data_IF_658018916862
#
_entry.id   IF_658018916862
#
_cell.length_a   1.000
_cell.length_b   1.000
_cell.length_c   1.000
_cell.angle_alpha   90.00
_cell.angle_beta   90.00
_cell.angle_gamma   90.00
#
_symmetry.space_group_name_H-M   'P 1'
#
loop_
_entity.id
_entity.type
_entity.pdbx_description
1 polymer ?
#
# COMPACT_ATOMS: atom_id res chain seq x y z
N UNK A 1 -6.63 9.74 11.92
CA UNK A 1 -5.77 9.08 12.31
C UNK A 1 -5.71 8.60 13.62
N UNK A 2 -6.35 9.36 14.88
CA UNK A 2 -5.89 9.12 16.29
C UNK A 2 -7.31 8.08 16.16
N UNK A 3 -8.39 8.30 15.90
CA UNK A 3 -9.81 6.94 15.78
C UNK A 3 -9.36 5.80 15.35
N UNK A 4 -8.52 5.89 14.49
CA UNK A 4 -7.95 4.06 13.57
C UNK A 4 -7.02 3.41 14.88
N UNK A 5 -6.20 4.09 15.88
CA UNK A 5 -5.66 3.41 16.72
C UNK A 5 -6.60 2.81 17.67
N UNK A 6 -7.64 3.25 17.86
CA UNK A 6 -8.65 2.46 18.75
C UNK A 6 -9.98 1.70 18.24
N UNK A 7 -9.69 1.49 16.35
CA UNK A 7 -10.86 1.05 15.99
C UNK A 7 -10.84 -0.75 16.64
N UNK A 8 -11.50 -1.40 15.85
CA UNK A 8 -11.35 -2.74 15.67
C UNK A 8 -10.21 -3.16 14.52
N UNK A 9 -9.78 -4.34 15.12
CA UNK A 9 -8.64 -4.87 13.57
C UNK A 9 -9.43 -5.58 12.77
N UNK A 10 -10.32 -4.63 12.09
CA UNK A 10 -10.95 -5.02 10.63
C UNK A 10 -10.15 -4.23 9.32
N UNK A 11 -9.94 -5.16 8.44
CA UNK A 11 -8.67 -5.37 7.21
C UNK A 11 -9.16 -4.06 6.38
N UNK A 12 -10.23 -3.84 6.66
CA UNK A 12 -10.83 -2.46 5.94
C UNK A 12 -10.44 -0.85 6.39
N UNK A 13 -10.23 -0.71 7.83
CA UNK A 13 -9.30 -0.14 8.21
C UNK A 13 -8.06 -0.34 8.35
N UNK A 14 -7.72 -1.38 8.45
CA UNK A 14 -6.17 -0.96 8.09
C UNK A 14 -5.77 -0.84 6.93
N UNK A 15 -6.49 -1.49 6.17
CA UNK A 15 -6.55 -1.27 4.55
C UNK A 15 -6.29 0.71 3.88
N UNK A 16 -7.07 1.37 4.29
CA UNK A 16 -7.59 2.47 4.54
C UNK A 16 -6.28 3.32 5.33
N UNK A 17 -6.01 3.04 6.39
CA UNK A 17 -5.08 3.48 7.51
C UNK A 17 -3.56 3.93 6.72
N UNK A 18 -3.35 2.42 5.50
CA UNK A 18 -1.71 2.03 5.06
C UNK A 18 -1.96 2.60 3.42
N UNK A 19 -3.29 3.14 2.78
CA UNK A 19 -3.52 3.97 1.97
C UNK A 19 -3.25 5.48 2.58
N UNK A 20 -3.91 6.21 3.42
CA UNK A 20 -3.36 7.19 4.04
C UNK A 20 -2.37 7.47 4.49
N UNK A 21 -1.64 6.64 5.10
CA UNK A 21 0.26 6.82 5.05
C UNK A 21 1.03 6.47 3.63
N UNK A 22 0.40 5.75 3.15
CA UNK A 22 1.46 6.42 1.58
C UNK A 22 1.18 7.67 1.47
N UNK A 23 -0.33 8.00 0.93
CA UNK A 23 -0.50 9.66 0.77
C UNK A 23 -0.08 10.24 1.43
N UNK A 24 0.38 10.33 2.53
CA UNK A 24 0.97 11.24 3.53
C UNK A 24 2.81 10.99 3.50
N UNK A 25 3.12 10.28 2.94
CA UNK A 25 4.52 10.33 2.91
C UNK A 25 4.88 9.35 4.26
N UNK A 26 3.93 8.63 4.74
CA UNK A 26 4.32 8.15 6.54
C UNK A 26 4.23 6.77 6.74
N UNK A 27 4.19 5.72 5.22
CA UNK A 27 3.86 4.33 5.50
C UNK A 27 4.93 4.20 5.91
N UNK A 28 6.54 4.21 5.45
CA UNK A 28 7.99 3.62 5.64
C UNK A 28 8.42 4.01 7.35
N UNK A 29 7.45 4.94 7.51
CA UNK A 29 7.58 5.81 9.11
C UNK A 29 6.74 5.06 10.55
N UNK A 30 5.34 5.20 9.60
CA UNK A 30 4.35 5.33 11.16
C UNK A 30 3.28 3.88 10.97
N UNK A 31 3.60 3.12 9.96
CA UNK A 31 3.01 1.82 9.57
C UNK A 31 2.83 0.81 10.74
N UNK A 32 3.45 0.43 11.78
CA UNK A 32 3.51 -0.20 12.87
C UNK A 32 3.17 0.73 13.89
N UNK A 33 2.65 1.90 13.85
CA UNK A 33 1.56 2.40 14.95
C UNK A 33 0.16 2.27 14.89
N UNK A 34 -0.17 1.09 14.23
CA UNK A 34 -1.62 0.94 13.96
C UNK A 34 -1.61 -0.43 13.53
N UNK A 35 -2.40 -1.22 14.26
CA UNK A 35 -2.52 -2.23 13.95
C UNK A 35 -2.52 -3.00 12.29
N UNK A 36 -1.96 -4.36 12.47
CA UNK A 36 -1.21 -4.68 11.01
C UNK A 36 -1.40 -6.11 10.54
N UNK A 37 -1.98 -6.48 9.57
CA UNK A 37 -1.98 -7.44 8.93
C UNK A 37 -1.74 -7.78 7.58
N UNK A 38 -0.98 -8.58 6.77
CA UNK A 38 -0.15 -8.82 5.28
C UNK A 38 -1.43 -8.82 4.15
N UNK A 39 -2.49 -9.60 4.81
CA UNK A 39 -4.15 -9.54 3.87
C UNK A 39 -4.18 -8.37 3.86
N UNK A 40 -4.13 -7.66 4.79
CA UNK A 40 -5.19 -5.67 4.69
C UNK A 40 -4.56 -4.97 3.79
N UNK A 41 -3.27 -5.03 3.45
CA UNK A 41 -2.44 -4.24 2.63
C UNK A 41 -2.94 -4.56 1.45
N UNK A 42 -3.49 -5.36 0.71
CA UNK A 42 -4.79 -5.48 -0.62
C UNK A 42 -5.46 -6.66 -0.26
N UNK A 43 -6.70 -6.06 -0.34
CA UNK A 43 -8.15 -6.64 0.22
C UNK A 43 -8.14 -7.69 -1.19
N UNK A 44 -7.53 -8.38 -1.52
CA UNK A 44 -8.02 -9.42 -2.84
C UNK A 44 -8.45 -10.87 -2.33
N UNK A 45 -9.43 -11.23 -3.49
CA UNK A 45 -9.68 -12.52 -2.81
C UNK A 45 -11.10 -12.77 -2.87
N UNK A 46 -11.73 -14.04 -3.19
CA UNK A 46 -13.48 -13.93 -3.00
C UNK A 46 -14.04 -13.96 -2.02
N UNK A 47 -13.68 -14.18 -0.69
CA UNK A 47 -14.11 -14.40 0.56
C UNK A 47 -14.44 -12.53 1.27
N UNK A 48 -13.77 -11.71 0.23
CA UNK A 48 -13.77 -10.54 1.10
C UNK A 48 -14.97 -9.77 0.04
N UNK A 49 -16.19 -10.11 -0.38
CA UNK A 49 -17.15 -9.92 -1.54
C UNK A 49 -17.82 -8.30 -0.40
N UNK A 50 -17.74 -8.47 0.70
CA UNK A 50 -18.27 -7.59 1.26
C UNK A 50 -17.83 -6.03 1.43
N UNK A 51 -16.62 -5.84 1.16
CA UNK A 51 -15.39 -4.99 1.33
C UNK A 51 -15.26 -3.91 0.26
N UNK A 52 -15.64 -4.69 -1.19
CA UNK A 52 -15.50 -3.53 -2.26
C UNK A 52 -15.27 -2.21 -2.25
N UNK A 53 -16.32 -1.59 -1.97
CA UNK A 53 -16.51 -0.25 -1.15
C UNK A 53 -15.18 0.28 -0.74
N UNK A 54 -14.40 -0.38 -0.31
CA UNK A 54 -13.13 -0.30 0.10
C UNK A 54 -11.50 -0.44 -0.41
N UNK A 55 -11.43 -1.00 -1.27
CA UNK A 55 -10.82 -1.52 -1.97
C UNK A 55 -10.47 -0.93 -3.33
N UNK A 56 -11.33 -0.31 -3.93
CA UNK A 56 -10.92 0.22 -5.10
C UNK A 56 -10.05 1.50 -5.83
N UNK A 57 -9.93 2.31 -4.42
CA UNK A 57 -8.77 3.37 -4.46
C UNK A 57 -7.81 2.65 -4.18
N UNK A 58 -6.99 2.00 -3.43
CA UNK A 58 -5.74 1.35 -2.99
C UNK A 58 -5.61 0.64 -4.58
N UNK A 59 -7.04 -0.03 -5.43
CA UNK A 59 -6.41 -0.60 -6.40
C UNK A 59 -6.07 0.13 -7.55
N UNK A 60 -6.78 1.11 -7.89
CA UNK A 60 -6.76 2.25 -8.81
C UNK A 60 -5.05 3.14 -8.80
N UNK A 61 -4.66 3.15 -7.40
CA UNK A 61 -4.02 3.92 -7.10
C UNK A 61 -2.61 3.45 -7.72
N UNK A 62 -2.57 2.12 -7.19
CA UNK A 62 -1.23 0.93 -7.73
C UNK A 62 -1.42 0.86 -8.96
N UNK A 63 -2.05 0.90 -9.50
CA UNK A 63 -2.29 0.59 -11.51
C UNK A 63 -2.94 -0.53 -11.39
N UNK A 64 -3.79 -0.97 -10.91
CA UNK A 64 -4.37 -2.60 -10.80
C UNK A 64 -5.72 -2.17 -11.41
N UNK A 65 -5.90 -1.60 -12.39
CA UNK A 65 -7.22 -1.12 -12.78
C UNK A 65 -8.14 -2.03 -13.43
N UNK A 66 -7.44 -2.86 -14.25
CA UNK A 66 -8.78 -4.39 -14.38
C UNK A 66 -9.19 -4.88 -12.96
N UNK A 67 -8.61 -4.80 -11.80
CA UNK A 67 -9.42 -5.09 -10.54
C UNK A 67 -10.20 -4.65 -10.14
N UNK A 68 -9.56 -2.97 -10.33
CA UNK A 68 -10.46 -1.94 -9.94
C UNK A 68 -11.42 -2.27 -10.26
N UNK A 69 -12.22 -2.13 -11.79
CA UNK A 69 -13.07 -2.31 -12.94
C UNK A 69 -13.67 -3.44 -12.44
N UNK A 70 -13.49 -4.75 -12.20
CA UNK A 70 -13.99 -5.44 -11.72
C UNK A 70 -14.55 -5.48 -10.38
N UNK A 71 -14.10 -4.92 -9.81
CA UNK A 71 -14.80 -5.22 -8.19
C UNK A 71 -15.65 -3.94 -8.36
N UNK A 72 -15.49 -2.63 -9.02
CA UNK A 72 -16.65 -1.26 -9.43
C UNK A 72 -17.64 -1.69 -10.09
N UNK A 73 -17.63 -2.81 -10.93
CA UNK A 73 -18.95 -3.37 -11.50
C UNK A 73 -19.87 -4.16 -10.57
N UNK A 74 -19.22 -4.92 -9.61
CA UNK A 74 -19.77 -5.50 -9.44
C UNK A 74 -20.55 -5.05 -7.64
N UNK A 75 -19.89 -3.65 -7.66
CA UNK A 75 -20.56 -2.72 -6.58
C UNK A 75 -21.39 -2.20 -7.40
N UNK A 76 -21.87 -1.60 -8.67
CA UNK A 76 -22.63 -1.26 -9.17
C UNK A 76 -23.79 -2.08 -9.29
N UNK A 77 -23.39 -3.41 -9.95
CA UNK A 77 -24.76 -4.09 -9.79
C UNK A 77 -25.32 -4.52 -8.45
N UNK A 78 -24.48 -4.59 -7.56
CA UNK A 78 -24.80 -4.45 -5.81
C UNK A 78 -25.87 -3.54 -4.89
N UNK A 79 -25.00 -2.42 -5.80
CA UNK A 79 -25.11 -1.11 -5.33
C UNK A 79 -26.37 -0.04 -5.95
N UNK A 80 -25.94 -0.39 -7.01
CA UNK A 80 -26.61 1.06 -8.26
C UNK A 80 -25.73 1.97 -8.22
N UNK A 81 -26.65 2.58 -8.92
CA UNK A 81 -25.90 4.13 -9.43
C UNK A 81 -25.00 4.73 -8.75
N UNK A 82 -24.43 4.96 -7.46
CA UNK A 82 -24.29 5.57 -6.40
C UNK A 82 -22.91 6.41 -7.02
N UNK A 83 -23.16 7.54 -6.83
CA UNK A 83 -21.77 8.65 -7.50
C UNK A 83 -20.47 8.21 -7.25
N UNK A 84 -19.98 7.58 -6.21
CA UNK A 84 -19.21 7.62 -5.76
C UNK A 84 -18.46 6.17 -6.68
N UNK A 85 -19.52 4.95 -7.16
CA UNK A 85 -18.67 4.12 -7.74
C UNK A 85 -18.98 4.75 -9.17
N UNK A 86 -19.91 5.12 -9.54
CA UNK A 86 -19.39 5.56 -11.37
C UNK A 86 -18.60 6.69 -11.53
N UNK A 87 -18.24 7.86 -10.64
CA UNK A 87 -16.86 8.80 -10.58
C UNK A 87 -15.92 7.45 -11.14
N UNK A 88 -15.57 6.50 -9.71
CA UNK A 88 -14.18 5.65 -10.14
C UNK A 88 -14.63 5.10 -11.23
N UNK A 89 -15.57 4.19 -12.15
CA UNK A 89 -15.82 3.73 -13.17
C UNK A 89 -15.33 4.59 -14.41
N UNK A 90 -15.77 5.87 -14.42
CA UNK A 90 -15.63 6.74 -15.03
C UNK A 90 -13.98 6.98 -15.59
N UNK A 91 -13.37 7.20 -14.57
CA UNK A 91 -11.76 7.20 -14.22
C UNK A 91 -11.48 5.91 -14.80
N UNK A 92 -11.28 4.64 -14.20
CA UNK A 92 -11.07 3.71 -14.77
C UNK A 92 -11.13 3.65 -16.40
N UNK A 93 -12.65 3.79 -16.71
CA UNK A 93 -12.96 3.59 -18.24
C UNK A 93 -11.65 4.49 -18.91
N UNK A 94 -11.80 5.95 -18.62
CA UNK A 94 -10.68 7.01 -19.38
C UNK A 94 -9.13 6.39 -19.04
N UNK A 95 -8.45 6.04 -18.23
CA UNK A 95 -7.64 5.47 -18.08
C UNK A 95 -7.05 4.10 -19.03
N UNK A 96 -7.92 2.93 -19.11
CA UNK A 96 -8.32 1.69 -19.96
C UNK A 96 -8.73 2.77 -21.32
N UNK A 97 -8.60 3.80 -21.96
CA UNK A 97 -9.10 4.22 -23.22
C UNK A 97 -10.56 3.34 -22.84
N UNK A 98 -11.40 3.38 -22.45
CA UNK A 98 -12.66 3.05 -23.05
C UNK A 98 -13.62 4.25 -22.94
N UNK A 99 -12.84 5.42 -24.17
CA UNK A 99 -13.25 6.38 -24.21
C UNK A 99 -15.32 6.43 -24.10
N UNK A 100 -15.79 5.35 -24.71
CA UNK A 100 -17.32 4.80 -24.75
C UNK A 100 -18.64 4.74 -23.57
N UNK A 101 -17.27 4.08 -22.86
CA UNK A 101 -18.07 3.28 -21.45
C UNK A 101 -17.96 4.83 -20.44
N UNK A 102 -16.65 5.49 -20.78
CA UNK A 102 -16.47 6.48 -19.44
C UNK A 102 -17.47 7.58 -19.53
N UNK A 103 -18.01 7.84 -21.16
CA UNK A 103 -18.97 8.92 -21.23
C UNK A 103 -20.39 8.21 -20.59
N UNK A 104 -20.84 7.00 -20.37
CA UNK A 104 -21.75 6.94 -20.08
C UNK A 104 -21.95 6.87 -18.19
N UNK A 105 -20.82 6.82 -17.93
CA UNK A 105 -20.64 6.66 -16.52
C UNK A 105 -21.16 8.63 -16.33
N UNK A 106 -20.37 9.19 -16.98
CA UNK A 106 -19.61 10.47 -17.11
C UNK A 106 -21.74 11.37 -17.33
N UNK A 107 -21.96 11.05 -18.14
CA UNK A 107 -23.38 11.47 -18.59
C UNK A 107 -24.36 11.14 -17.33
N UNK A 108 -24.01 9.89 -16.48
CA UNK A 108 -25.38 10.00 -15.28
C UNK A 108 -25.06 10.53 -13.82
N UNK A 109 -23.16 10.89 -13.76
CA UNK A 109 -23.02 11.76 -13.02
C UNK A 109 -23.33 12.89 -13.02
N UNK A 110 -23.02 13.81 -14.45
CA UNK A 110 -23.66 14.90 -14.79
C UNK A 110 -25.00 15.42 -13.86
N UNK A 111 -25.93 14.05 -14.31
CA UNK A 111 -27.34 14.22 -13.55
C UNK A 111 -27.49 14.67 -11.95
N UNK A 112 -26.10 14.39 -11.32
CA UNK A 112 -25.70 14.90 -10.05
C UNK A 112 -25.14 16.01 -9.22
N UNK A 113 -25.79 16.51 -8.58
CA UNK A 113 -25.61 18.09 -7.55
C UNK A 113 -23.85 18.13 -7.37
N UNK A 114 -23.35 17.10 -6.71
CA UNK A 114 -22.23 17.32 -6.50
C UNK A 114 -21.01 16.89 -7.42
N UNK A 115 -21.31 16.34 -7.95
CA UNK A 115 -20.54 15.53 -9.40
C UNK A 115 -20.93 16.29 -10.82
N UNK A 116 -21.76 17.33 -10.90
CA UNK A 116 -22.02 17.83 -11.99
C UNK A 116 -20.82 18.64 -13.10
N UNK A 117 -20.18 19.03 -11.77
CA UNK A 117 -19.06 20.12 -12.69
C UNK A 117 -17.72 18.57 -13.24
N UNK A 118 -17.77 17.74 -11.94
CA UNK A 118 -16.67 17.22 -12.61
C UNK A 118 -16.89 16.44 -13.79
N UNK A 119 -17.88 15.81 -14.00
CA UNK A 119 -18.59 15.27 -15.19
C UNK A 119 -18.47 16.12 -16.32
N UNK A 120 -18.74 17.15 -16.15
CA UNK A 120 -19.33 18.07 -17.45
C UNK A 120 -17.18 18.57 -17.48
N UNK A 121 -16.83 18.77 -16.92
CA UNK A 121 -15.63 18.92 -17.25
C UNK A 121 -14.38 17.59 -17.90
N UNK A 122 -14.74 16.54 -17.67
CA UNK A 122 -14.55 15.64 -18.08
C UNK A 122 -14.88 15.14 -19.34
N UNK A 123 -16.25 15.11 -19.53
CA UNK A 123 -17.05 15.22 -21.06
C UNK A 123 -16.27 16.07 -22.00
N UNK A 124 -16.44 17.67 -21.46
CA UNK A 124 -15.55 18.63 -22.58
C UNK A 124 -14.42 17.73 -22.82
N UNK A 125 -13.60 17.72 -22.17
CA UNK A 125 -12.14 16.87 -22.33
C UNK A 125 -11.91 15.95 -23.04
N UNK A 126 -13.06 15.21 -22.79
CA UNK A 126 -12.92 13.64 -23.93
C UNK A 126 -13.80 14.07 -25.60
N UNK A 127 -14.21 15.05 -25.20
CA UNK A 127 -14.82 15.73 -26.24
C UNK A 127 -13.65 16.31 -27.63
N UNK A 128 -12.99 17.02 -26.61
CA UNK A 128 -11.57 18.06 -27.40
C UNK A 128 -10.19 17.23 -27.50
N UNK A 129 -10.03 15.92 -26.81
CA UNK A 129 -9.08 14.96 -27.24
C UNK A 129 -9.54 13.47 -26.19
N UNK A 130 -10.39 12.78 -27.46
CA UNK A 130 -10.81 11.12 -26.79
C UNK A 130 -9.90 10.31 -25.98
N UNK A 131 -8.41 10.83 -26.11
CA UNK A 131 -7.39 10.29 -25.54
C UNK A 131 -6.92 11.07 -24.04
N UNK A 132 -7.22 12.10 -23.95
CA UNK A 132 -7.08 12.37 -22.84
C UNK A 132 -5.69 12.88 -22.46
N UNK A 133 -4.82 13.22 -23.73
CA UNK A 133 -2.90 13.44 -23.77
C UNK A 133 -2.56 13.46 -22.90
N UNK A 134 -2.96 15.58 -22.59
CA UNK A 134 -2.69 16.19 -21.90
C UNK A 134 -3.14 15.73 -20.08
N UNK A 135 -4.23 15.07 -20.16
CA UNK A 135 -4.43 15.48 -18.78
C UNK A 135 -3.97 14.35 -17.53
N UNK A 136 -2.99 15.19 -16.80
CA UNK A 136 -2.08 15.16 -15.98
C UNK A 136 -2.29 13.37 -14.93
N UNK A 137 -3.46 13.48 -14.88
CA UNK A 137 -4.02 12.51 -13.67
C UNK A 137 -4.08 11.10 -14.38
N UNK A 138 -4.64 11.40 -15.82
CA UNK A 138 -4.75 10.52 -16.29
C UNK A 138 -3.65 9.95 -16.83
N UNK A 139 -2.40 10.61 -17.59
CA UNK A 139 -1.58 9.66 -17.73
C UNK A 139 -0.84 9.20 -16.29
N UNK A 140 -0.62 10.08 -15.19
CA UNK A 140 0.01 9.44 -14.30
C UNK A 140 -0.05 8.00 -13.65
N UNK A 141 -1.74 7.78 -14.12
CA UNK A 141 -2.72 6.41 -13.32
C UNK A 141 -2.05 5.46 -14.84
N UNK A 142 -1.96 5.68 -16.27
CA UNK A 142 -1.45 5.03 -17.37
C UNK A 142 -0.46 4.55 -17.42
N UNK A 143 0.34 5.33 -16.92
CA UNK A 143 2.05 4.84 -16.37
C UNK A 143 2.50 4.49 -15.29
N UNK A 144 1.50 4.10 -14.12
CA UNK A 144 1.65 3.15 -13.32
C UNK A 144 0.52 1.75 -13.35
N UNK A 145 -0.22 1.55 -14.50
CA UNK A 145 -1.04 0.34 -14.84
C UNK A 145 -0.17 -1.08 -14.93
N UNK A 146 -0.92 -1.98 -14.65
CA UNK A 146 -0.44 -3.13 -14.87
C UNK A 146 -0.51 -3.12 -16.38
N UNK A 147 0.63 -3.79 -16.94
CA UNK A 147 0.89 -4.19 -18.37
C UNK A 147 -0.25 -5.00 -18.84
N UNK A 148 -1.13 -4.75 -19.63
CA UNK A 148 -1.96 -6.57 -20.16
C UNK A 148 -1.09 -7.45 -20.16
N UNK A 149 -0.32 -7.78 -20.60
CA UNK A 149 0.55 -9.15 -21.17
C UNK A 149 0.98 -9.44 -20.06
N UNK A 150 1.25 -8.94 -18.97
CA UNK A 150 1.39 -9.51 -17.61
C UNK A 150 0.72 -10.61 -17.07
N UNK A 151 1.73 -12.16 -16.64
CA UNK A 151 1.77 -12.96 -16.50
C UNK A 151 1.23 -13.20 -15.37
N UNK A 152 1.21 -12.18 -14.45
CA UNK A 152 1.00 -12.20 -12.69
C UNK A 152 -0.23 -12.86 -12.52
N UNK A 153 -0.27 -13.89 -11.62
CA UNK A 153 -1.23 -14.86 -11.28
C UNK A 153 -2.59 -13.95 -10.81
N UNK A 154 -3.69 -13.99 -11.15
CA UNK A 154 -4.41 -13.93 -10.60
C UNK A 154 -4.28 -13.39 -8.40
N UNK A 155 -4.43 -12.58 -7.63
CA UNK A 155 -4.79 -12.02 -6.65
C UNK A 155 -3.41 -12.99 -5.73
N UNK A 156 -2.15 -12.93 -6.19
CA UNK A 156 -1.42 -12.93 -5.64
C UNK A 156 -0.48 -11.43 -4.92
N UNK A 157 -0.54 -11.55 -3.37
CA UNK A 157 -0.71 -9.43 -3.77
C UNK A 157 0.86 -9.65 -3.75
N UNK A 158 1.90 -10.25 -2.95
CA UNK A 158 2.93 -10.75 -3.71
C UNK A 158 3.56 -10.10 -4.73
N UNK A 159 3.43 -11.08 -5.73
CA UNK A 159 3.28 -11.43 -7.34
C UNK A 159 2.55 -9.85 -8.17
N UNK A 160 1.70 -9.32 -7.52
CA UNK A 160 0.94 -8.34 -8.04
C UNK A 160 2.32 -7.03 -7.69
N UNK A 161 2.01 -6.61 -6.46
CA UNK A 161 3.51 -5.80 -6.09
C UNK A 161 4.88 -6.01 -6.87
N UNK A 162 5.70 -6.98 -7.04
CA UNK A 162 6.59 -7.35 -7.71
C UNK A 162 7.24 -6.78 -9.27
N UNK A 163 5.68 -7.46 -10.09
CA UNK A 163 5.71 -7.14 -11.03
C UNK A 163 4.89 -5.82 -11.25
N UNK A 164 3.96 -4.86 -10.89
CA UNK A 164 4.47 -3.32 -10.87
C UNK A 164 5.23 -2.72 -10.67
N UNK A 165 6.46 -3.34 -9.29
CA UNK A 165 7.81 -2.88 -9.74
C UNK A 165 8.41 -3.12 -10.30
N UNK A 166 8.70 -4.48 -11.19
CA UNK A 166 9.73 -4.77 -11.89
C UNK A 166 9.22 -4.17 -13.37
N UNK A 167 8.09 -3.82 -13.77
CA UNK A 167 7.72 -3.53 -14.99
C UNK A 167 7.96 -1.85 -15.55
N UNK A 168 9.12 -1.61 -14.42
CA UNK A 168 9.40 -0.19 -14.55
C UNK A 168 8.10 1.60 -14.26
N UNK A 169 8.43 2.13 -14.67
CA UNK A 169 7.42 3.76 -14.35
C UNK A 169 7.36 4.03 -13.54
N UNK A 170 8.36 3.80 -12.24
CA UNK A 170 8.56 4.68 -11.08
C UNK A 170 7.06 5.03 -9.93
N UNK A 171 6.36 3.77 -9.99
CA UNK A 171 5.19 3.41 -9.17
C UNK A 171 5.80 2.94 -7.91
N UNK A 172 5.89 4.21 -6.80
CA UNK A 172 6.50 4.62 -5.80
C UNK A 172 5.33 3.36 -4.81
N UNK A 173 4.13 3.83 -4.92
CA UNK A 173 3.38 3.24 -4.03
C UNK A 173 3.55 1.58 -4.24
N UNK A 174 3.63 1.17 -5.26
CA UNK A 174 3.88 -0.35 -5.51
C UNK A 174 5.19 -0.40 -4.77
N UNK A 175 6.28 -0.10 -5.00
CA UNK A 175 7.18 -0.37 -4.04
C UNK A 175 7.18 -0.21 -2.64
N UNK A 176 6.42 0.76 -1.76
CA UNK A 176 6.03 0.90 -0.56
C UNK A 176 5.50 0.01 -0.43
N UNK A 177 4.37 -0.46 -1.10
CA UNK A 177 4.07 -1.54 -0.49
C UNK A 177 4.34 -3.00 -0.35
N UNK A 178 5.05 -3.12 -1.10
CA UNK A 178 6.03 -4.66 -1.49
C UNK A 178 7.06 -4.67 -0.46
N UNK A 179 7.30 -3.37 0.07
CA UNK A 179 8.66 -2.87 0.68
C UNK A 179 7.95 -3.61 2.43
N UNK A 180 6.35 -3.11 2.62
CA UNK A 180 5.81 -3.26 3.71
C UNK A 180 5.66 -5.21 3.72
N UNK A 181 4.68 -5.60 2.57
CA UNK A 181 4.58 -7.11 2.71
C UNK A 181 5.70 -7.54 3.12
N UNK A 182 7.24 -8.01 2.69
CA UNK A 182 8.02 -8.36 2.97
C UNK A 182 8.25 -8.28 4.53
N UNK A 183 7.96 -6.86 5.30
CA UNK A 183 7.97 -6.63 6.32
C UNK A 183 6.92 -7.26 7.36
N UNK A 184 5.91 -7.13 7.16
CA UNK A 184 4.55 -7.81 7.57
C UNK A 184 4.65 -9.69 7.60
N UNK A 185 5.52 -9.90 6.61
CA UNK A 185 5.64 -11.48 6.32
C UNK A 185 7.46 -11.91 6.85
N UNK A 186 7.73 -11.28 7.52
CA UNK A 186 9.13 -11.20 7.94
C UNK A 186 10.20 -11.77 6.58
N UNK A 187 9.85 -11.12 5.64
CA UNK A 187 10.56 -12.05 4.84
C UNK A 187 11.83 -10.69 4.41
N UNK A 188 12.93 -10.88 5.58
CA UNK A 188 13.72 -9.78 5.17
C UNK A 188 14.44 -10.28 4.76
N UNK A 189 15.15 -11.43 4.04
CA UNK A 189 16.00 -11.44 2.92
C UNK A 189 15.66 -10.75 1.19
N UNK A 190 14.15 -10.99 1.09
CA UNK A 190 13.45 -10.18 -0.29
C UNK A 190 13.48 -8.93 0.05
N UNK A 191 13.28 -8.17 1.13
CA UNK A 191 13.22 -6.41 1.77
C UNK A 191 14.54 -6.12 1.63
N UNK A 192 15.77 -7.00 1.76
CA UNK A 192 17.28 -6.37 1.53
C UNK A 192 17.38 -6.35 0.25
N UNK A 193 16.75 -7.14 -0.51
CA UNK A 193 17.06 -7.19 -1.97
C UNK A 193 16.51 -6.17 -3.19
N UNK A 194 15.25 -5.57 -2.29
CA UNK A 194 14.53 -4.69 -3.10
C UNK A 194 15.22 -3.05 -1.67
N UNK A 195 16.03 -3.14 -1.48
CA UNK A 195 16.55 -1.92 -0.51
C UNK A 195 17.02 -0.79 -1.62
N UNK A 196 17.94 -1.29 -2.47
CA UNK A 196 19.12 -0.73 -3.39
C UNK A 196 17.83 0.23 -3.92
N UNK A 197 16.97 -0.28 -4.47
CA UNK A 197 15.76 0.73 -5.63
C UNK A 197 15.29 1.58 -4.92
N UNK A 198 15.60 2.05 -3.24
CA UNK A 198 15.04 3.49 -2.86
C UNK A 198 15.52 4.64 -3.73
N UNK A 199 16.65 4.72 -4.56
CA UNK A 199 16.71 5.76 -5.13
C UNK A 199 15.95 6.16 -6.18
N UNK A 200 15.34 4.52 -7.27
CA UNK A 200 15.10 4.87 -8.13
C UNK A 200 13.41 5.24 -8.26
N UNK A 201 12.90 5.16 -6.59
CA UNK A 201 11.59 5.31 -6.33
C UNK A 201 11.18 6.63 -5.69
N UNK A 202 12.76 7.51 -5.72
CA UNK A 202 13.06 9.23 -5.29
C UNK A 202 13.14 9.53 -3.92
N UNK A 203 13.72 8.22 -3.53
CA UNK A 203 14.07 8.77 -2.23
C UNK A 203 15.67 8.91 -1.33
N UNK A 204 15.53 9.96 -1.34
CA UNK A 204 17.08 10.74 -0.55
C UNK A 204 17.53 10.26 0.39
N UNK A 205 16.63 9.42 1.61
CA UNK A 205 17.11 8.99 2.89
C UNK A 205 16.37 8.11 2.82
N UNK A 206 16.56 7.35 4.06
CA UNK A 206 15.81 5.69 4.54
C UNK A 206 15.23 5.93 5.58
N UNK A 207 13.93 5.49 5.12
CA UNK A 207 12.40 5.55 6.29
C UNK A 207 13.01 4.51 7.87
N UNK A 208 12.80 5.21 8.41
CA UNK A 208 13.01 4.58 9.97
C UNK A 208 12.77 3.07 9.49
N UNK A 209 11.81 2.77 9.27
CA UNK A 209 11.38 1.65 9.47
C UNK A 209 12.44 0.41 8.82
N UNK A 210 12.41 0.91 7.54
CA UNK A 210 13.48 0.37 6.25
C UNK A 210 14.93 0.04 7.22
N UNK A 211 15.11 1.17 7.92
CA UNK A 211 16.65 0.76 8.76
C UNK A 211 16.53 -0.13 9.55
N UNK A 212 15.61 0.25 10.31
CA UNK A 212 15.43 -1.25 11.38
C UNK A 212 15.10 -2.59 10.74
N UNK A 213 14.54 -2.74 9.69
CA UNK A 213 14.25 -4.57 8.59
C UNK A 213 15.77 -4.29 8.63
N UNK A 214 16.46 -3.26 7.67
CA UNK A 214 17.92 -3.64 7.44
C UNK A 214 18.71 -4.19 8.77
N UNK A 215 18.82 -4.01 9.59
CA UNK A 215 19.62 -3.79 11.10
C UNK A 215 19.18 -5.33 11.75
N UNK A 216 18.19 -5.79 11.81
CA UNK A 216 17.35 -6.68 11.71
C UNK A 216 18.13 -8.00 11.31
N UNK A 217 17.92 -8.08 9.41
CA UNK A 217 18.54 -8.33 8.93
C UNK A 217 19.84 -9.04 9.47
N UNK A 218 20.49 -7.78 9.47
CA UNK A 218 22.21 -7.75 9.32
C UNK A 218 22.74 -8.61 10.50
N UNK A 219 21.86 -8.11 12.02
CA UNK A 219 22.42 -9.01 12.85
C UNK A 219 21.79 -10.06 12.89
N UNK A 220 20.97 -11.05 12.01
CA UNK A 220 20.15 -12.51 12.34
C UNK A 220 21.49 -12.90 11.44
N UNK A 221 22.10 -12.64 10.42
CA UNK A 221 22.38 -13.07 9.49
C UNK A 221 24.19 -12.91 9.37
N UNK A 222 24.43 -12.13 9.74
CA UNK A 222 25.86 -11.58 10.06
C UNK A 222 26.28 -11.29 8.48
N UNK A 223 25.54 -11.04 7.40
CA UNK A 223 25.88 -10.55 6.34
C UNK A 223 25.47 -8.82 6.28
N UNK A 224 26.20 -8.60 5.32
CA UNK A 224 26.43 -6.63 5.34
C UNK A 224 24.94 -6.76 4.35
N UNK A 225 24.52 -5.50 4.63
CA UNK A 225 23.55 -5.02 3.73
C UNK A 225 23.92 -3.55 2.90
N UNK A 226 22.88 -3.47 2.22
CA UNK A 226 23.41 -2.22 1.49
C UNK A 226 22.98 -1.13 1.28
N UNK A 227 22.91 -0.68 3.03
CA UNK A 227 22.34 0.44 3.55
C UNK A 227 23.03 0.71 4.35
N UNK A 228 23.04 1.66 4.48
CA UNK A 228 23.91 2.31 5.71
C UNK A 228 22.82 2.96 6.89
N UNK A 229 22.77 2.44 7.75
CA UNK A 229 22.03 2.60 9.27
C UNK A 229 22.67 3.84 9.42
N UNK A 230 21.57 4.75 9.92
CA UNK A 230 22.03 5.97 10.67
C UNK A 230 22.33 5.63 12.09
N UNK A 231 23.17 6.01 12.90
CA UNK A 231 23.64 6.16 14.09
C UNK A 231 22.61 6.05 15.07
N UNK A 232 21.44 6.95 14.96
CA UNK A 232 20.18 7.11 15.81
C UNK A 232 19.43 5.01 15.48
N UNK A 233 19.53 4.57 13.95
CA UNK A 233 18.71 3.39 13.69
C UNK A 233 19.90 2.17 14.59
N UNK A 234 20.90 2.18 14.56
CA UNK A 234 21.86 1.49 15.69
C UNK A 234 21.91 1.92 16.92
N UNK A 235 21.73 2.97 17.38
CA UNK A 235 21.72 3.05 19.23
C UNK A 235 20.24 3.10 19.56
N UNK A 236 19.23 3.00 18.53
CA UNK A 236 17.74 2.38 19.15
C UNK A 236 17.41 0.86 19.32
N UNK A 237 18.50 0.13 17.94
CA UNK A 237 18.51 -1.38 18.33
C UNK A 237 19.40 -1.71 19.77
N UNK A 238 20.13 -1.25 19.91
CA UNK A 238 21.15 -1.37 21.10
C UNK A 238 20.66 -1.37 22.36
N UNK A 239 19.98 -0.53 22.31
CA UNK A 239 18.42 -0.24 23.20
C UNK A 239 17.83 -0.95 23.49
N UNK A 240 17.13 -1.02 22.23
CA UNK A 240 15.99 -2.50 22.21
C UNK A 240 16.47 -3.89 22.74
N UNK A 241 17.83 -3.95 22.08
CA UNK A 241 18.61 -5.20 22.90
C UNK A 241 19.23 -5.33 24.20
N UNK A 242 19.62 -4.14 24.53
CA UNK A 242 19.68 -3.89 26.02
C UNK A 242 18.49 -4.07 26.74
N UNK A 243 17.49 -4.03 26.49
CA UNK A 243 16.31 -4.20 27.59
C UNK A 243 15.71 -5.64 27.05
N UNK A 244 15.26 -5.90 25.98
CA UNK A 244 15.30 -7.89 25.81
C UNK A 244 16.62 -8.52 26.31
N UNK A 245 17.52 -8.64 26.88
CA UNK A 245 18.55 -9.02 27.38
C UNK A 245 18.06 -8.96 29.12
N UNK A 246 17.76 -7.37 29.53
CA UNK A 246 17.62 -7.52 30.80
C UNK A 246 16.75 -8.16 31.37
N UNK A 247 15.65 -8.52 30.18
CA UNK A 247 14.28 -9.65 31.21
C UNK A 247 14.14 -10.65 30.76
N UNK A 248 15.39 -10.96 29.83
CA UNK A 248 15.58 -12.55 28.95
C UNK A 248 14.15 -13.29 28.76
N UNK A 249 13.84 -14.39 29.29
CA UNK A 249 12.82 -14.45 29.32
C UNK A 249 11.40 -14.77 29.44
N UNK A 250 11.47 -13.07 30.53
CA UNK A 250 10.33 -12.71 30.77
C UNK A 250 9.86 -11.65 29.96
N UNK A 251 8.80 -12.29 28.48
CA UNK A 251 8.58 -11.15 27.48
C UNK A 251 7.74 -10.21 28.30
N UNK A 252 6.47 -10.77 28.91
CA UNK A 252 5.66 -10.27 29.53
C UNK A 252 6.26 -8.53 30.62
N UNK A 253 7.47 -8.42 31.37
CA UNK A 253 8.25 -7.61 31.55
C UNK A 253 8.90 -6.65 30.77
N UNK A 254 8.91 -7.56 29.66
CA UNK A 254 9.90 -6.53 28.35
C UNK A 254 9.19 -5.94 27.60
N UNK A 255 7.87 -6.43 27.81
CA UNK A 255 6.47 -5.60 26.89
C UNK A 255 6.02 -4.60 27.11
N UNK A 256 6.22 -4.39 28.77
CA UNK A 256 5.31 -3.09 29.48
C UNK A 256 6.61 -2.29 29.58
N UNK A 257 7.79 -2.49 29.39
CA UNK A 257 8.87 -1.36 29.25
C UNK A 257 8.70 -0.96 27.23
N UNK A 258 9.18 -2.09 26.86
CA UNK A 258 9.10 -2.09 25.29
C UNK A 258 8.14 -0.95 24.58
N UNK A 259 7.04 -1.67 24.99
CA UNK A 259 6.05 -0.99 23.84
C UNK A 259 5.80 0.47 24.68
N UNK A 260 6.47 1.46 25.46
CA UNK A 260 6.21 2.74 25.68
C UNK A 260 6.67 3.32 24.63
N UNK A 261 8.32 2.87 24.14
CA UNK A 261 9.38 3.55 23.43
C UNK A 261 9.44 2.99 21.54
N UNK A 262 9.11 1.58 21.72
CA UNK A 262 8.70 0.97 20.53
C UNK A 262 7.64 0.52 20.29
N UNK A 263 6.23 0.51 20.44
CA UNK A 263 4.92 0.49 20.03
C UNK A 263 4.49 0.02 18.42
N UNK A 264 5.54 1.71 18.10
CA UNK A 264 5.49 2.06 16.40
C UNK A 264 6.50 1.51 15.48
N UNK A 265 7.22 0.48 16.45
CA UNK A 265 8.53 0.66 15.65
C UNK A 265 8.45 -1.00 14.96
N UNK A 266 8.92 -1.43 13.88
CA UNK A 266 9.47 -3.07 13.24
C UNK A 266 9.91 -3.59 14.06
N UNK A 267 11.34 -2.98 15.40
CA UNK A 267 11.98 -4.06 16.32
C UNK A 267 10.52 -4.58 17.40
N UNK A 268 9.84 -3.87 17.32
CA UNK A 268 8.68 -4.74 18.34
C UNK A 268 7.89 -5.30 17.54
N UNK A 269 7.49 -5.36 16.47
CA UNK A 269 6.48 -5.53 15.83
C UNK A 269 7.14 -7.21 15.89
N UNK A 270 8.32 -7.16 14.84
CA UNK A 270 9.10 -8.92 14.45
C UNK A 270 9.80 -9.36 16.03
N UNK A 271 9.72 -8.51 16.85
CA UNK A 271 10.04 -9.59 18.24
C UNK A 271 9.09 -10.52 18.41
N UNK A 272 7.90 -9.60 18.50
CA UNK A 272 6.31 -10.09 19.13
C UNK A 272 5.99 -11.50 17.76
N UNK A 273 6.17 -10.91 16.83
CA UNK A 273 5.37 -12.34 15.61
C UNK A 273 5.96 -12.89 14.87
N UNK A 274 7.73 -12.61 14.74
CA UNK A 274 8.81 -13.69 14.16
C UNK A 274 9.53 -14.38 15.21
N UNK A 275 10.27 -13.38 16.04
CA UNK A 275 11.33 -14.61 16.81
C UNK A 275 10.19 -15.50 17.93
N UNK A 276 9.32 -15.98 17.52
CA UNK A 276 8.67 -17.09 17.90
C UNK A 276 9.24 -18.14 17.28
N UNK A 277 9.82 -17.93 16.56
CA UNK A 277 9.69 -19.45 15.51
C UNK A 277 11.17 -20.17 15.01
N UNK A 278 12.04 -20.00 16.08
CA UNK A 278 13.56 -20.85 16.02
C UNK A 278 13.28 -21.44 17.27
N UNK A 279 12.69 -22.43 16.69
CA UNK A 279 12.72 -23.44 18.19
C UNK A 279 12.85 -24.86 17.02
#
# INVERSE_FOLDING_TARGET
>A
MQAARRSPDTYVVINAVDRALYHTGRLGRDMFLYPQHPDALLLTGQDRVLAYWHKFDTLIDLGLVNLAEKDLTECLETYGEHPLILERLALVNMVKGKTGAARIYLGALRKTLFHHKWASDYLARLDADPTLSNDPEIQRLRAQCLRKDSTAGFYVTEMLLSTLVEQGGGNRMAYEYLMSWYMLNGQLPRFVQNVTKLSEFGYTDVPPLYQEAAVIYAYGTRKPVPLVASPDAQRRIEHFSSIVNKYGRNRDAAFAELARDYAGSYLFYYFYNFARTQK
#
